data_IF_908973198687
#
_entry.id   IF_908973198687
#
_cell.length_a   1.000
_cell.length_b   1.000
_cell.length_c   1.000
_cell.angle_alpha   90.00
_cell.angle_beta   90.00
_cell.angle_gamma   90.00
#
_symmetry.space_group_name_H-M   'P 1'
#
loop_
_entity.id
_entity.type
_entity.pdbx_description
1 polymer ?
#
# COMPACT_ATOMS: atom_id res chain seq x y z
N UNK A 1 37.26 39.00 -8.39
CA UNK A 1 35.85 39.34 -8.32
C UNK A 1 35.06 37.97 -8.64
N UNK A 2 36.10 37.47 -9.69
CA UNK A 2 35.58 35.59 -9.69
C UNK A 2 36.14 34.95 -9.21
N UNK A 3 37.32 35.11 -8.37
CA UNK A 3 37.88 34.07 -7.15
C UNK A 3 36.49 33.71 -6.43
N UNK A 4 35.84 34.55 -6.53
CA UNK A 4 34.33 34.48 -5.00
C UNK A 4 33.45 33.47 -5.49
N UNK A 5 33.63 33.22 -6.68
CA UNK A 5 32.10 32.13 -6.89
C UNK A 5 32.65 30.79 -7.15
N UNK A 6 33.60 30.76 -7.25
CA UNK A 6 34.71 28.73 -7.35
C UNK A 6 34.63 28.36 -5.80
N UNK A 7 34.52 29.09 -4.76
CA UNK A 7 34.25 28.19 -2.86
C UNK A 7 33.58 27.82 -2.86
N UNK A 8 32.28 28.04 -3.54
CA UNK A 8 31.21 26.95 -3.16
C UNK A 8 31.42 25.40 -3.61
N UNK A 9 32.64 24.94 -4.89
CA UNK A 9 32.76 23.86 -4.99
C UNK A 9 33.95 23.03 -5.04
N UNK A 10 33.80 22.92 -3.47
CA UNK A 10 34.82 22.12 -2.82
C UNK A 10 33.65 20.80 -2.43
N UNK A 11 34.20 20.05 -3.54
CA UNK A 11 33.61 18.58 -4.07
C UNK A 11 34.46 17.51 -2.15
N UNK A 12 33.45 17.03 -1.64
CA UNK A 12 33.21 15.87 -0.60
C UNK A 12 31.99 15.02 -0.76
N UNK A 13 32.03 14.00 -1.77
CA UNK A 13 31.20 13.34 -2.44
C UNK A 13 30.32 12.23 -1.46
N UNK A 14 28.99 13.04 -1.32
CA UNK A 14 28.04 12.70 -1.06
C UNK A 14 26.53 13.03 -1.17
N UNK A 15 26.23 12.92 -1.98
CA UNK A 15 24.71 13.71 -2.85
C UNK A 15 24.10 13.28 -2.25
N UNK A 16 23.59 13.48 -0.82
CA UNK A 16 22.74 12.86 0.31
C UNK A 16 21.20 13.22 -0.35
N UNK A 17 20.92 12.17 -1.12
CA UNK A 17 20.18 12.33 -1.88
C UNK A 17 18.72 12.30 -0.87
N UNK A 18 18.86 11.75 0.31
CA UNK A 18 17.80 12.07 1.72
C UNK A 18 17.66 13.31 1.59
N UNK A 19 18.46 14.60 1.57
CA UNK A 19 17.74 15.71 2.12
C UNK A 19 17.74 16.63 0.99
N UNK A 20 17.75 16.05 -0.33
CA UNK A 20 17.98 17.00 -1.48
C UNK A 20 16.35 16.69 -2.07
N UNK A 21 16.18 15.53 -1.97
CA UNK A 21 14.79 15.21 -2.46
C UNK A 21 13.66 16.09 -1.62
N UNK A 22 13.13 16.97 -1.79
CA UNK A 22 11.70 17.36 -1.15
C UNK A 22 10.73 17.00 -1.91
N UNK A 23 10.01 16.13 -0.98
CA UNK A 23 8.31 15.73 -1.49
C UNK A 23 7.68 17.40 -1.27
N UNK A 24 6.55 16.47 -2.08
CA UNK A 24 5.40 18.03 -1.96
C UNK A 24 4.56 18.08 -0.68
N UNK A 25 5.47 19.44 -0.33
CA UNK A 25 5.21 20.08 1.23
C UNK A 25 6.34 20.47 1.93
N UNK A 26 7.78 20.61 1.52
CA UNK A 26 8.95 20.84 1.92
C UNK A 26 9.27 20.05 2.62
N UNK A 27 9.07 18.64 2.81
CA UNK A 27 10.07 18.01 3.95
C UNK A 27 10.81 16.98 3.06
N UNK A 28 12.22 16.92 3.66
CA UNK A 28 12.98 15.66 3.16
C UNK A 28 12.61 14.40 3.01
N UNK A 29 13.17 13.48 1.99
CA UNK A 29 12.22 11.80 2.16
C UNK A 29 12.80 11.15 2.95
N UNK A 30 13.92 11.92 3.79
CA UNK A 30 14.78 11.01 5.19
C UNK A 30 13.38 11.06 6.08
N UNK A 31 12.48 12.77 6.66
CA UNK A 31 11.91 12.72 7.58
C UNK A 31 10.27 11.93 7.23
N UNK A 32 10.21 11.53 6.41
CA UNK A 32 9.17 11.19 5.67
C UNK A 32 9.15 9.43 6.06
N UNK A 33 10.09 8.77 5.36
CA UNK A 33 10.56 7.54 5.39
C UNK A 33 11.62 7.39 6.58
N UNK A 34 11.21 7.39 7.85
CA UNK A 34 12.71 7.20 8.67
C UNK A 34 12.50 5.96 9.29
N UNK A 35 11.53 5.14 9.23
CA UNK A 35 10.98 3.82 9.54
C UNK A 35 10.47 2.83 8.80
N UNK A 36 10.78 1.61 8.53
CA UNK A 36 9.97 0.89 7.67
C UNK A 36 8.58 0.72 7.99
N UNK A 37 8.23 0.90 9.16
CA UNK A 37 6.53 0.96 9.53
C UNK A 37 5.89 2.45 8.49
N UNK A 38 6.82 3.33 8.00
CA UNK A 38 6.27 4.55 7.60
C UNK A 38 5.50 3.83 6.08
N UNK A 39 5.94 3.26 5.00
CA UNK A 39 6.32 2.46 4.12
C UNK A 39 5.15 1.69 3.88
N UNK A 40 4.82 1.07 5.23
CA UNK A 40 3.34 0.03 5.59
C UNK A 40 2.28 0.87 6.03
N UNK A 41 2.10 2.08 6.59
CA UNK A 41 1.18 2.65 6.61
C UNK A 41 1.09 3.80 5.85
N UNK A 42 1.70 3.90 4.61
CA UNK A 42 1.20 4.44 3.06
C UNK A 42 0.33 3.44 2.65
N UNK A 43 1.10 2.20 2.22
CA UNK A 43 0.37 1.52 1.48
C UNK A 43 -0.82 0.43 1.81
N UNK A 44 -0.95 -0.12 3.06
CA UNK A 44 -1.70 -0.44 3.32
C UNK A 44 -2.70 -0.39 3.77
N UNK A 45 -3.38 1.02 4.12
CA UNK A 45 -4.26 1.44 4.03
C UNK A 45 -5.20 1.78 2.41
N UNK A 46 -4.20 2.26 1.56
CA UNK A 46 -4.62 2.52 -0.26
C UNK A 46 -5.17 0.56 -0.48
N UNK A 47 -4.00 -0.30 -0.26
CA UNK A 47 -4.24 -1.48 -0.49
C UNK A 47 -5.83 -2.14 -0.21
N UNK A 48 -6.38 -1.81 1.27
CA UNK A 48 -7.24 -2.01 1.50
C UNK A 48 -8.54 -1.61 1.27
N UNK A 49 -8.03 -0.18 0.46
CA UNK A 49 -9.57 0.53 -0.58
C UNK A 49 -9.30 -0.33 -1.84
N UNK A 50 -8.05 -0.35 -2.68
CA UNK A 50 -7.88 -1.30 -3.82
C UNK A 50 -8.87 -2.67 -4.00
N UNK A 51 -8.63 -3.15 -2.56
CA UNK A 51 -8.90 -4.69 -2.49
C UNK A 51 -11.01 -4.70 -2.48
N UNK A 52 -11.25 -3.68 -1.42
CA UNK A 52 -12.97 -2.90 -1.71
C UNK A 52 -13.22 -3.08 -2.85
N UNK A 53 -12.65 -2.18 -3.80
CA UNK A 53 -12.91 -1.86 -5.37
C UNK A 53 -13.10 -3.22 -6.46
N UNK A 54 -12.28 -3.84 -6.03
CA UNK A 54 -11.53 -4.97 -6.46
C UNK A 54 -12.84 -6.25 -6.33
N UNK A 55 -12.92 -6.19 -5.53
CA UNK A 55 -14.06 -7.40 -4.65
C UNK A 55 -15.54 -6.97 -5.49
N UNK A 56 -15.72 -5.39 -5.27
CA UNK A 56 -16.97 -5.13 -5.74
C UNK A 56 -17.46 -5.44 -7.47
N UNK A 57 -16.08 -4.96 -8.17
CA UNK A 57 -16.03 -5.44 -9.49
C UNK A 57 -16.51 -6.77 -9.89
N UNK A 58 -15.57 -8.20 -8.69
CA UNK A 58 -15.83 -9.08 -9.05
C UNK A 58 -17.14 -9.88 -8.81
N UNK A 59 -17.64 -8.98 -7.74
CA UNK A 59 -19.08 -9.75 -7.80
C UNK A 59 -20.40 -9.19 -8.73
N UNK A 60 -20.24 -8.12 -9.42
CA UNK A 60 -20.75 -7.65 -10.97
C UNK A 60 -20.42 -8.89 -12.20
N UNK A 61 -18.93 -9.45 -12.06
CA UNK A 61 -18.81 -10.08 -12.92
C UNK A 61 -19.02 -11.59 -12.69
N UNK A 62 -19.28 -12.15 -11.51
CA UNK A 62 -19.64 -13.43 -11.29
C UNK A 62 -21.65 -13.45 -11.40
N UNK A 63 -21.91 -12.40 -10.91
CA UNK A 63 -23.47 -12.24 -11.21
C UNK A 63 -23.89 -12.21 -12.57
N UNK A 64 -22.67 -11.27 -13.36
CA UNK A 64 -22.65 -11.39 -14.96
C UNK A 64 -23.01 -12.60 -15.71
N UNK A 65 -21.52 -13.80 -15.03
CA UNK A 65 -21.52 -14.97 -15.45
C UNK A 65 -22.38 -15.94 -15.00
N UNK A 66 -22.46 -15.56 -14.39
CA UNK A 66 -24.09 -16.47 -14.10
C UNK A 66 -25.31 -16.63 -14.71
N UNK A 67 -25.65 -15.01 -15.20
CA UNK A 67 -27.11 -15.07 -16.02
C UNK A 67 -26.26 -15.25 -17.70
N UNK A 68 -24.85 -14.35 -17.92
CA UNK A 68 -24.65 -15.17 -19.23
C UNK A 68 -24.15 -16.61 -20.12
N UNK A 69 -23.65 -17.28 -19.50
CA UNK A 69 -23.05 -18.00 -19.42
C UNK A 69 -24.14 -19.76 -18.97
N UNK A 70 -24.80 -19.37 -18.10
CA UNK A 70 -25.33 -20.32 -17.71
C UNK A 70 -24.89 -21.76 -16.76
N UNK A 71 -25.04 -23.33 -16.94
CA UNK A 71 -24.69 -24.23 -16.58
C UNK A 71 -23.14 -23.57 -16.38
N UNK A 72 -22.38 -23.42 -17.57
CA UNK A 72 -20.71 -23.31 -17.34
C UNK A 72 -20.44 -22.03 -16.66
N UNK A 73 -21.33 -20.78 -16.50
CA UNK A 73 -21.15 -19.73 -16.02
C UNK A 73 -20.99 -19.79 -14.17
N UNK A 74 -22.15 -20.78 -13.86
CA UNK A 74 -22.43 -20.83 -12.68
C UNK A 74 -20.92 -21.64 -11.84
N UNK A 75 -20.29 -22.76 -12.66
CA UNK A 75 -19.18 -23.32 -12.00
C UNK A 75 -18.30 -22.41 -11.80
N UNK A 76 -17.84 -21.62 -12.92
CA UNK A 76 -16.60 -19.97 -13.15
C UNK A 76 -17.12 -19.30 -11.93
N UNK A 77 -18.52 -18.71 -11.90
CA UNK A 77 -18.73 -17.93 -10.72
C UNK A 77 -18.71 -18.28 -9.67
N UNK A 78 -18.97 -19.48 -9.10
CA UNK A 78 -18.80 -20.18 -7.52
C UNK A 78 -17.27 -20.73 -7.59
N UNK A 79 -16.70 -20.43 -8.43
CA UNK A 79 -14.65 -20.76 -8.05
C UNK A 79 -14.09 -19.19 -7.97
N UNK A 80 -14.90 -18.40 -8.80
CA UNK A 80 -14.00 -16.90 -8.52
C UNK A 80 -14.82 -16.48 -6.59
N UNK A 81 -16.05 -16.59 -6.74
CA UNK A 81 -16.72 -16.52 -5.21
C UNK A 81 -15.74 -16.73 -3.96
N UNK A 82 -15.57 -18.46 -4.81
CA UNK A 82 -14.98 -18.95 -3.49
C UNK A 82 -13.40 -18.28 -3.31
N UNK A 83 -12.88 -18.27 -3.96
CA UNK A 83 -11.85 -17.45 -4.12
C UNK A 83 -11.74 -15.88 -3.15
N UNK A 84 -12.68 -15.30 -4.18
CA UNK A 84 -13.17 -14.16 -3.32
C UNK A 84 -13.10 -14.13 -1.76
N UNK A 85 -14.09 -14.82 -1.19
CA UNK A 85 -14.27 -15.12 0.07
C UNK A 85 -13.21 -15.70 0.62
N UNK A 86 -11.84 -16.35 0.54
CA UNK A 86 -10.97 -17.10 0.78
C UNK A 86 -10.06 -15.36 1.06
N UNK A 87 -10.03 -14.51 -0.02
CA UNK A 87 -9.25 -13.63 0.19
C UNK A 87 -9.53 -12.52 0.86
N UNK A 88 -11.17 -12.59 0.87
CA UNK A 88 -11.62 -11.36 2.42
C UNK A 88 -11.30 -12.31 3.68
N UNK A 89 -11.41 -13.60 3.79
CA UNK A 89 -10.68 -14.04 5.11
C UNK A 89 -9.27 -14.22 5.39
N UNK A 90 -8.57 -14.12 4.76
CA UNK A 90 -6.87 -13.37 4.65
C UNK A 90 -6.83 -12.41 5.49
N UNK A 91 -7.41 -11.15 4.29
CA UNK A 91 -7.89 -10.19 4.78
C UNK A 91 -7.79 -9.61 5.87
N UNK A 92 -8.89 -10.55 6.60
CA UNK A 92 -9.67 -10.21 8.22
C UNK A 92 -8.27 -11.11 9.16
N UNK A 93 -7.76 -11.92 8.77
CA UNK A 93 -7.25 -12.37 9.40
C UNK A 93 -5.60 -12.19 9.97
N UNK A 94 -4.96 -11.33 8.74
CA UNK A 94 -4.19 -10.08 8.50
C UNK A 94 -4.76 -8.88 9.46
N UNK A 95 -5.84 -8.56 9.86
CA UNK A 95 -5.93 -7.66 10.31
C UNK A 95 -5.61 -7.77 11.81
N UNK A 96 -6.48 -8.77 12.41
CA UNK A 96 -6.21 -9.41 13.35
C UNK A 96 -4.74 -9.32 14.13
N UNK A 97 -4.23 -9.76 12.90
CA UNK A 97 -2.19 -10.38 13.41
C UNK A 97 -2.31 -8.73 13.91
N UNK A 98 -2.21 -7.73 12.88
CA UNK A 98 -1.67 -6.25 13.16
C UNK A 98 -2.24 -6.06 14.52
N UNK A 99 -3.71 -6.35 14.85
CA UNK A 99 -4.75 -5.84 16.28
C UNK A 99 -3.87 -6.44 17.64
N UNK A 100 -3.05 -7.83 17.47
CA UNK A 100 -2.62 -8.55 18.41
C UNK A 100 -1.88 -7.66 18.45
N UNK A 101 -0.37 -7.65 17.45
CA UNK A 101 0.57 -6.81 17.43
C UNK A 101 0.86 -5.32 18.30
N UNK A 102 -0.11 -4.64 17.78
CA UNK A 102 -0.58 -3.26 18.68
C UNK A 102 -0.80 -3.30 19.77
N UNK A 103 -1.85 -4.62 20.68
CA UNK A 103 -2.10 -4.73 21.77
C UNK A 103 -1.20 -4.94 22.85
N UNK A 104 0.09 -6.27 21.98
CA UNK A 104 1.19 -6.53 22.69
C UNK A 104 1.95 -5.40 22.83
N UNK A 105 2.17 -4.37 21.80
CA UNK A 105 3.69 -4.10 21.97
C UNK A 105 3.26 -2.22 21.68
N UNK A 106 1.73 -2.09 21.90
CA UNK A 106 1.43 -0.35 22.58
C UNK A 106 2.35 0.43 21.62
N UNK A 107 2.39 0.00 20.91
CA UNK A 107 2.95 0.87 19.25
C UNK A 107 1.62 0.80 18.89
N UNK A 108 1.64 2.38 18.34
CA UNK A 108 0.43 3.03 17.77
C UNK A 108 0.63 2.73 16.36
N UNK A 109 0.60 1.81 15.41
CA UNK A 109 0.45 1.38 14.27
C UNK A 109 -0.60 1.96 13.68
N UNK A 110 -0.72 3.46 12.78
CA UNK A 110 -1.90 3.78 12.40
C UNK A 110 -2.44 3.19 11.13
N UNK A 111 -3.56 1.97 11.09
CA UNK A 111 -4.13 1.40 10.33
C UNK A 111 -5.24 2.48 9.56
#
# INVERSE_FOLDING_TARGET
MLDLLIAQNTGEGDLDLGSSYILQGGKPVSEVFSTPADLVNLIVPNLFVIAGVVIMVLIIVIGYKFIAQGEKGLQEAQKIASTMVAGLVIMFAAYWILQIIKVITGADIPL
#
